data_IF_094992503312
#
_entry.id   IF_094992503312
#
_cell.length_a   1.000
_cell.length_b   1.000
_cell.length_c   1.000
_cell.angle_alpha   90.00
_cell.angle_beta   90.00
_cell.angle_gamma   90.00
#
_symmetry.space_group_name_H-M   'P 1'
#
loop_
_entity.id
_entity.type
_entity.pdbx_description
1 polymer ?
#
# COMPACT_ATOMS: atom_id res chain seq x y z
N UNK A 1 18.00 19.53 9.35
CA UNK A 1 17.70 19.74 7.90
C UNK A 1 17.97 18.16 7.18
N UNK A 2 18.45 17.38 7.51
CA UNK A 2 18.06 16.08 7.23
C UNK A 2 16.68 14.69 7.70
N UNK A 3 16.34 15.02 8.65
CA UNK A 3 14.97 14.79 8.89
C UNK A 3 14.12 14.85 8.23
N UNK A 4 13.84 16.21 7.66
CA UNK A 4 12.79 17.10 6.82
C UNK A 4 12.30 16.17 5.42
N UNK A 5 13.21 15.74 4.74
CA UNK A 5 13.52 15.31 3.49
C UNK A 5 12.89 13.85 3.55
N UNK A 6 13.50 13.09 5.02
CA UNK A 6 13.53 11.31 5.18
C UNK A 6 11.96 11.41 5.41
N UNK A 7 10.99 12.25 6.29
CA UNK A 7 9.75 12.30 6.95
C UNK A 7 9.08 12.27 5.88
N UNK A 8 9.27 12.97 4.53
CA UNK A 8 8.34 13.29 2.92
C UNK A 8 8.38 12.51 2.66
N UNK A 9 9.36 11.76 2.64
CA UNK A 9 10.01 10.66 1.74
C UNK A 9 8.91 9.29 2.09
N UNK A 10 8.67 9.39 3.24
CA UNK A 10 7.98 7.84 3.86
C UNK A 10 6.69 8.30 3.68
N UNK A 11 6.63 9.35 3.92
CA UNK A 11 4.87 9.90 3.53
C UNK A 11 4.44 9.69 2.37
N UNK A 12 5.40 9.99 0.71
CA UNK A 12 5.06 9.56 -0.08
C UNK A 12 5.01 8.35 -0.13
N UNK A 13 6.05 7.28 -0.11
CA UNK A 13 5.87 5.91 0.11
C UNK A 13 4.33 5.42 0.36
N UNK A 14 4.29 5.48 1.69
CA UNK A 14 2.71 5.67 2.29
C UNK A 14 1.92 5.65 1.22
N UNK A 15 2.10 6.97 0.68
CA UNK A 15 0.42 7.61 -0.49
C UNK A 15 0.55 6.44 -1.40
N UNK A 16 1.92 6.38 -2.33
CA UNK A 16 2.05 5.39 -3.62
C UNK A 16 1.35 3.93 -2.98
N UNK A 17 2.12 3.21 -2.07
CA UNK A 17 1.61 1.86 -1.72
C UNK A 17 0.48 2.42 -1.34
N UNK A 18 -0.57 2.91 -0.79
CA UNK A 18 -1.90 2.71 -0.05
C UNK A 18 -2.53 3.02 -1.63
N UNK A 19 -2.30 3.99 -2.60
CA UNK A 19 -3.11 4.29 -3.95
C UNK A 19 -3.04 2.81 -4.55
N UNK A 20 -1.87 2.11 -4.88
CA UNK A 20 -1.62 1.14 -5.43
C UNK A 20 -2.20 0.75 -4.73
N UNK A 21 -2.55 -0.26 -3.80
CA UNK A 21 -3.46 -1.05 -2.72
C UNK A 21 -4.95 -1.22 -3.32
N UNK A 22 -4.96 0.13 -2.49
CA UNK A 22 -6.88 0.56 -2.67
C UNK A 22 -7.41 1.71 -3.07
N UNK A 23 -6.82 2.32 -4.18
CA UNK A 23 -7.60 3.17 -5.04
C UNK A 23 -7.88 4.60 -4.77
N UNK A 24 -8.85 5.46 -4.42
CA UNK A 24 -9.27 6.54 -4.18
C UNK A 24 -10.03 5.96 -2.77
N UNK A 25 -10.15 4.88 -2.04
CA UNK A 25 -10.55 5.03 -0.61
C UNK A 25 -9.17 4.55 0.19
N UNK A 26 -8.37 4.04 -0.28
CA UNK A 26 -7.06 3.66 0.46
C UNK A 26 -6.57 4.16 1.88
N UNK A 27 -7.08 5.62 2.00
CA UNK A 27 -6.41 5.61 3.68
C UNK A 27 -7.67 4.74 4.61
N UNK A 28 -8.83 4.68 4.25
CA UNK A 28 -9.61 3.58 5.17
C UNK A 28 -9.68 1.89 4.96
N UNK A 29 -9.07 1.80 3.79
CA UNK A 29 -9.09 0.40 3.80
C UNK A 29 -7.95 0.08 3.85
N UNK A 30 -6.47 0.38 3.36
CA UNK A 30 -5.66 0.72 4.30
C UNK A 30 -4.94 0.27 5.99
N UNK A 31 -6.27 1.66 6.64
CA UNK A 31 -6.02 1.41 7.96
C UNK A 31 -6.89 0.04 8.62
N UNK A 32 -7.34 -0.67 7.94
CA UNK A 32 -8.79 -1.88 7.54
C UNK A 32 -7.42 -2.65 7.59
N UNK A 33 -6.50 -3.14 7.00
CA UNK A 33 -5.56 -3.89 6.25
C UNK A 33 -4.34 -3.75 7.23
N UNK A 34 -3.99 -2.98 7.63
CA UNK A 34 -3.40 -2.98 9.36
C UNK A 34 -4.07 -2.76 10.35
N UNK A 35 -5.06 -3.62 10.54
CA UNK A 35 -6.21 -3.51 11.44
C UNK A 35 -6.18 -2.50 13.17
N UNK A 36 -6.08 -1.50 11.70
CA UNK A 36 -6.96 -0.38 12.51
C UNK A 36 -8.44 0.41 12.57
N UNK A 37 -8.70 0.29 13.89
CA UNK A 37 -9.98 0.91 13.45
C UNK A 37 -10.76 2.04 12.62
N UNK A 38 -10.38 2.63 11.93
CA UNK A 38 -10.27 3.66 11.10
C UNK A 38 -9.09 4.88 10.59
N UNK A 39 -9.47 5.47 9.32
CA UNK A 39 -8.25 5.98 8.48
C UNK A 39 -7.94 7.24 8.93
N UNK A 40 -8.50 7.50 10.69
CA UNK A 40 -7.54 8.74 11.28
C UNK A 40 -6.69 8.92 11.77
N UNK A 41 -6.01 7.59 11.62
CA UNK A 41 -4.48 7.00 12.52
C UNK A 41 -4.21 7.62 11.16
N UNK A 42 -4.35 6.92 10.02
CA UNK A 42 -3.28 7.10 8.42
C UNK A 42 -3.49 9.09 8.65
N UNK A 43 -4.21 9.14 8.67
CA UNK A 43 -3.61 10.74 8.27
C UNK A 43 -3.21 11.72 9.21
N UNK A 44 -3.23 11.18 10.59
CA UNK A 44 -2.66 11.62 11.67
C UNK A 44 -1.04 11.50 10.92
N UNK A 45 -0.43 10.32 10.43
CA UNK A 45 0.33 10.45 9.76
C UNK A 45 1.16 10.96 9.05
N UNK A 46 -0.14 11.37 7.88
CA UNK A 46 0.37 11.75 6.47
C UNK A 46 0.54 13.48 6.89
N UNK A 47 -0.19 14.04 8.10
CA UNK A 47 -0.14 15.15 8.63
C UNK A 47 1.19 15.60 9.43
N UNK A 48 1.52 14.29 10.36
CA UNK A 48 2.53 14.51 10.67
C UNK A 48 2.61 14.45 12.62
N UNK A 49 1.05 14.89 12.65
CA UNK A 49 0.45 15.18 14.18
C UNK A 49 1.34 13.54 14.72
N UNK A 50 1.06 12.61 14.38
CA UNK A 50 1.98 11.26 15.09
C UNK A 50 3.24 10.76 14.11
N UNK A 51 4.01 10.18 14.17
CA UNK A 51 5.23 9.12 13.24
C UNK A 51 4.37 8.30 12.93
N UNK A 52 4.95 7.81 11.70
CA UNK A 52 4.54 6.42 10.93
C UNK A 52 5.69 5.71 12.19
N UNK A 53 4.40 4.42 12.35
CA UNK A 53 5.48 3.38 13.17
C UNK A 53 6.77 2.33 12.22
N UNK A 54 7.67 2.06 13.07
CA UNK A 54 8.85 1.66 12.01
C UNK A 54 7.90 0.58 11.47
N UNK A 55 7.37 -0.72 12.53
CA UNK A 55 6.78 -1.95 11.96
C UNK A 55 5.95 -2.43 10.71
N UNK A 56 5.19 -0.59 10.26
CA UNK A 56 4.15 -0.53 9.07
C UNK A 56 4.73 -0.95 8.03
N UNK A 57 6.12 -0.85 7.80
CA UNK A 57 6.95 -0.75 6.26
C UNK A 57 6.57 -2.50 6.29
N UNK A 58 6.52 -3.45 7.42
CA UNK A 58 6.90 -5.04 6.79
C UNK A 58 5.19 -5.38 6.32
N UNK A 59 4.30 -5.24 7.15
CA UNK A 59 2.69 -4.95 6.75
C UNK A 59 2.64 -4.43 5.32
N UNK A 60 3.19 -3.04 4.82
CA UNK A 60 2.90 -2.80 3.82
C UNK A 60 3.14 -3.87 3.02
N UNK A 61 4.77 -4.04 2.79
CA UNK A 61 5.64 -4.75 2.13
C UNK A 61 4.93 -6.31 1.69
N UNK A 62 3.93 -7.36 2.87
CA UNK A 62 3.44 -8.39 2.82
C UNK A 62 2.39 -8.42 2.05
N UNK A 63 1.34 -7.09 2.30
CA UNK A 63 0.50 -6.76 1.05
C UNK A 63 0.55 -6.55 -0.05
N UNK A 64 2.12 -5.43 -0.12
CA UNK A 64 1.72 -5.40 -1.69
C UNK A 64 2.53 -6.75 -2.54
N UNK A 65 3.68 -7.90 -1.91
CA UNK A 65 3.87 -8.77 -2.84
C UNK A 65 2.89 -10.09 -2.82
N UNK A 66 1.49 -10.03 -1.54
CA UNK A 66 0.60 -10.38 -2.21
C UNK A 66 -0.37 -9.67 -3.31
N UNK A 67 -0.19 -8.63 -3.34
CA UNK A 67 -1.04 -8.02 -4.58
C UNK A 67 -0.50 -8.42 -6.12
N UNK A 68 0.91 -8.38 -5.83
CA UNK A 68 1.62 -8.72 -7.14
C UNK A 68 1.99 -9.68 -7.72
N UNK A 69 1.75 -11.17 -6.63
CA UNK A 69 1.43 -12.25 -6.70
C UNK A 69 0.16 -12.77 -7.40
N UNK A 70 -0.93 -12.15 -6.77
CA UNK A 70 -2.64 -12.32 -7.59
C UNK A 70 -2.46 -11.33 -8.91
N UNK A 71 -1.89 -10.38 -8.97
CA UNK A 71 -1.30 -10.04 -10.17
C UNK A 71 -1.11 -10.65 -11.17
N UNK A 72 0.08 -11.04 -11.14
CA UNK A 72 0.80 -12.49 -11.77
C UNK A 72 0.11 -13.67 -12.39
N UNK A 73 -0.88 -13.95 -11.26
CA UNK A 73 -1.58 -15.20 -11.78
C UNK A 73 -2.66 -15.15 -12.33
N UNK A 74 -3.16 -13.45 -12.78
CA UNK A 74 -4.25 -13.51 -13.36
C UNK A 74 -3.92 -13.37 -14.71
N UNK A 75 -2.26 -12.45 -14.70
CA UNK A 75 -1.60 -12.40 -15.90
C UNK A 75 -1.70 -13.77 -17.04
N UNK A 76 -1.19 -14.55 -15.94
CA UNK A 76 -1.01 -16.10 -16.63
C UNK A 76 -1.95 -16.69 -16.92
N UNK A 77 -3.10 -16.75 -16.32
CA UNK A 77 -4.45 -16.96 -16.78
C UNK A 77 -4.84 -15.95 -18.03
N UNK A 78 -4.48 -15.13 -18.05
CA UNK A 78 -5.17 -14.63 -19.26
C UNK A 78 -4.22 -14.98 -20.89
N UNK A 79 -2.59 -15.25 -20.37
CA UNK A 79 -1.79 -15.74 -21.55
C UNK A 79 -2.14 -16.89 -22.40
N UNK A 80 -2.43 -18.04 -20.74
CA UNK A 80 -2.87 -19.73 -21.26
C UNK A 80 -4.53 -19.18 -22.19
N UNK A 81 -5.48 -18.36 -21.80
CA UNK A 81 -6.78 -18.06 -22.29
C UNK A 81 -6.53 -17.93 -23.90
N UNK A 82 -5.43 -17.19 -24.27
CA UNK A 82 -5.10 -17.18 -25.71
C UNK A 82 -4.71 -17.86 -26.49
N UNK A 83 -3.73 -18.91 -25.60
CA UNK A 83 -2.59 -20.02 -26.48
C UNK A 83 -3.59 -20.68 -26.76
N UNK A 84 -5.01 -21.09 -26.62
CA UNK A 84 -6.39 -22.27 -26.68
C UNK A 84 -6.81 -21.75 -28.13
N UNK A 85 -6.89 -20.61 -28.45
CA UNK A 85 -7.56 -19.99 -29.36
C UNK A 85 -6.57 -19.02 -30.69
N UNK A 86 -5.48 -19.93 -30.73
CA UNK A 86 -4.34 -19.74 -31.55
C UNK A 86 -3.88 -21.61 -32.24
#
# INVERSE_FOLDING_TARGET
MKSTNENENRRGLLISAGQLLFGERWQTELARALGLSDGRRIRQWLSGDRPIPVGIWDDLRELLEDRSSKMELIVKQIQASKKDKM
#
